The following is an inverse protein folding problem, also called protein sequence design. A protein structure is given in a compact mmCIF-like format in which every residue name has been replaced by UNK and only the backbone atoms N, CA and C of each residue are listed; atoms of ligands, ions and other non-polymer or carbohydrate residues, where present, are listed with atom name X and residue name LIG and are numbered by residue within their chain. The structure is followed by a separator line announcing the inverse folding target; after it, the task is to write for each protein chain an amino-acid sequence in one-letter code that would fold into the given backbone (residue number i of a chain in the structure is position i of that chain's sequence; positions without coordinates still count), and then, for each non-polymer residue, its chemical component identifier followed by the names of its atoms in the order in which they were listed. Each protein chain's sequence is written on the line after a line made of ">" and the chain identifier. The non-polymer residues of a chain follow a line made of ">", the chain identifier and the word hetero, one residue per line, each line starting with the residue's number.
data_IF_835705731924
#
_entry.id   IF_835705731924
#
_cell.length_a   1.000
_cell.length_b   1.000
_cell.length_c   1.000
_cell.angle_alpha   90.00
_cell.angle_beta   90.00
_cell.angle_gamma   90.00
#
_symmetry.space_group_name_H-M   'P 1'
#
loop_
_entity.id
_entity.type
_entity.pdbx_description
1 polymer ?
#
# COMPACT_ATOMS: atom_id res chain seq x y z
N UNK A 1 -6.21 3.73 5.56
CA UNK A 1 -6.93 2.66 4.53
C UNK A 1 -7.91 1.81 4.78
N UNK A 2 -8.82 2.07 4.76
CA UNK A 2 -9.96 0.51 5.01
C UNK A 2 -10.56 -0.07 3.46
N UNK A 3 -10.23 -1.41 3.75
CA UNK A 3 -10.91 -2.36 2.54
C UNK A 3 -11.77 -2.93 3.06
N UNK A 4 -12.62 -2.90 2.10
CA UNK A 4 -13.96 -3.50 2.49
C UNK A 4 -14.80 -4.40 1.29
N UNK A 5 -15.12 -5.35 1.33
CA UNK A 5 -16.15 -6.11 0.42
C UNK A 5 -17.57 -4.75 1.12
N UNK A 6 -18.20 -4.73 -0.10
CA UNK A 6 -19.61 -4.37 -0.07
C UNK A 6 -20.38 -5.09 0.88
N UNK A 7 -21.58 -4.50 1.56
CA UNK A 7 -22.72 -5.23 2.37
C UNK A 7 -23.51 -5.34 0.94
N UNK A 8 -24.37 -6.62 1.38
CA UNK A 8 -26.08 -6.41 0.29
C UNK A 8 -26.88 -6.13 1.97
N UNK A 9 -27.19 -4.84 1.75
CA UNK A 9 -28.07 -4.21 3.00
C UNK A 9 -29.06 -4.97 3.16
N UNK A 10 -29.65 -5.69 2.23
CA UNK A 10 -30.93 -6.86 2.33
C UNK A 10 -30.53 -7.98 3.07
N UNK A 11 -29.59 -8.69 3.95
CA UNK A 11 -29.10 -9.73 4.96
C UNK A 11 -28.63 -9.21 5.76
N UNK A 12 -28.65 -8.57 6.68
CA UNK A 12 -28.57 -7.85 7.87
C UNK A 12 -27.06 -8.34 8.53
N UNK A 13 -26.70 -8.07 9.53
CA UNK A 13 -25.68 -8.26 10.54
C UNK A 13 -24.23 -9.40 9.28
N UNK A 14 -25.10 -10.28 8.99
CA UNK A 14 -23.96 -11.65 8.83
C UNK A 14 -23.74 -11.60 7.50
N UNK A 15 -24.04 -10.55 6.39
CA UNK A 15 -23.70 -10.48 5.31
C UNK A 15 -22.80 -9.43 5.01
N UNK A 16 -21.59 -9.50 5.11
CA UNK A 16 -19.95 -9.06 4.67
C UNK A 16 -19.51 -9.88 3.37
N UNK A 17 -19.63 -9.40 1.98
CA UNK A 17 -19.36 -9.89 1.12
C UNK A 17 -17.75 -9.99 0.97
N UNK A 18 -17.16 -9.87 1.93
CA UNK A 18 -15.82 -9.69 1.72
C UNK A 18 -15.14 -11.59 0.77
N UNK A 19 -15.83 -12.15 0.81
CA UNK A 19 -15.78 -13.40 0.33
C UNK A 19 -15.18 -13.22 -1.37
N UNK A 20 -15.70 -12.24 -2.24
CA UNK A 20 -15.41 -11.93 -3.54
C UNK A 20 -14.51 -11.39 -3.73
N UNK A 21 -14.17 -10.34 -3.11
CA UNK A 21 -12.73 -9.30 -2.98
C UNK A 21 -11.76 -10.27 -2.73
N UNK A 22 -11.32 -10.72 -3.41
CA UNK A 22 -9.82 -11.59 -3.40
C UNK A 22 -8.97 -10.99 -4.33
N UNK A 23 -7.16 -11.40 -3.88
CA UNK A 23 -5.75 -11.05 -4.12
C UNK A 23 -5.96 -9.96 -4.50
N UNK A 24 -5.93 -9.48 -3.41
CA UNK A 24 -5.01 -7.85 -3.09
C UNK A 24 -3.95 -8.02 -2.40
N UNK A 25 -2.90 -7.20 -3.09
CA UNK A 25 -1.24 -6.76 -2.35
C UNK A 25 -1.59 -5.80 -2.28
N UNK A 26 -1.11 -5.74 -0.77
CA UNK A 26 -0.98 -3.55 -0.13
C UNK A 26 0.90 -4.13 0.06
N UNK A 27 1.57 -3.31 -0.76
CA UNK A 27 3.12 -3.61 -0.75
C UNK A 27 3.64 -2.29 -0.65
N UNK A 28 4.98 -2.30 0.04
CA UNK A 28 5.94 -1.24 0.10
C UNK A 28 5.18 0.26 -0.44
N UNK A 29 4.22 0.46 0.57
CA UNK A 29 3.41 1.44 1.25
C UNK A 29 4.61 2.22 2.60
N UNK A 30 3.88 3.49 2.54
CA UNK A 30 4.50 4.40 4.19
C UNK A 30 2.79 4.68 4.49
N UNK A 31 2.16 4.52 5.44
CA UNK A 31 1.47 4.57 6.18
C UNK A 31 1.60 5.48 7.78
N UNK A 32 0.96 6.70 7.89
CA UNK A 32 1.44 7.49 9.10
C UNK A 32 0.63 8.75 9.42
N UNK A 33 0.53 9.05 10.65
CA UNK A 33 -0.27 10.21 11.33
C UNK A 33 -1.69 9.58 10.99
N UNK A 34 -2.15 8.68 11.21
CA UNK A 34 -3.56 8.08 11.22
C UNK A 34 -3.64 6.90 12.73
N UNK A 35 -4.85 7.53 13.21
CA UNK A 35 -5.02 6.60 14.52
C UNK A 35 -5.55 5.32 14.15
N UNK A 36 -6.28 4.71 13.46
CA UNK A 36 -6.06 3.43 13.07
C UNK A 36 -6.22 2.82 11.92
N UNK A 37 -6.53 1.58 11.50
CA UNK A 37 -7.01 1.25 9.74
C UNK A 37 -6.05 1.16 9.28
N UNK A 38 -4.59 0.78 9.73
CA UNK A 38 -3.43 1.32 8.89
C UNK A 38 -2.83 -0.54 8.31
N UNK A 39 -3.74 -0.92 7.20
CA UNK A 39 -4.77 -1.03 7.43
C UNK A 39 -5.87 -1.68 7.63
N UNK A 40 -7.37 -1.54 7.62
CA UNK A 40 -8.43 -2.71 7.80
C UNK A 40 -8.55 -3.11 6.97
N UNK A 41 -8.77 -4.78 7.01
CA UNK A 41 -9.00 -5.83 6.20
C UNK A 41 -10.08 -6.44 6.44
N UNK A 42 -11.19 -6.64 5.64
CA UNK A 42 -12.80 -6.93 5.95
C UNK A 42 -12.53 -7.44 4.61
N UNK A 43 -12.10 -8.33 3.89
CA UNK A 43 -11.86 -8.80 2.29
C UNK A 43 -11.11 -10.01 2.19
N UNK A 44 -11.26 -10.97 1.83
CA UNK A 44 -11.32 -12.10 2.01
C UNK A 44 -9.74 -12.87 1.53
N UNK A 45 -9.04 -12.85 0.36
CA UNK A 45 -7.96 -12.70 0.56
C UNK A 45 -6.95 -11.74 0.55
N UNK A 46 -5.69 -11.23 1.21
CA UNK A 46 -5.35 -10.05 1.05
C UNK A 46 -3.81 -10.57 1.69
N UNK A 47 -2.76 -9.67 0.97
CA UNK A 47 -1.23 -9.96 1.13
C UNK A 47 -0.90 -8.74 1.93
N UNK A 48 -0.78 -8.42 2.77
CA UNK A 48 0.33 -6.92 3.15
C UNK A 48 1.71 -7.54 3.44
N UNK A 49 2.61 -6.69 2.37
CA UNK A 49 3.85 -7.32 2.05
C UNK A 49 4.92 -5.78 2.28
N UNK A 50 5.92 -5.78 3.33
CA UNK A 50 6.86 -4.34 3.38
C UNK A 50 6.17 -3.47 3.51
N UNK A 51 5.49 -3.36 3.91
CA UNK A 51 5.00 -1.85 4.32
C UNK A 51 5.81 -1.00 5.64
N UNK A 52 5.59 0.42 5.66
CA UNK A 52 6.43 0.71 6.89
C UNK A 52 4.94 1.31 7.28
N UNK A 53 5.19 1.19 8.61
CA UNK A 53 3.88 1.74 9.32
C UNK A 53 4.39 2.55 10.77
N UNK A 54 3.82 3.62 10.64
CA UNK A 54 4.76 4.84 11.35
C UNK A 54 3.81 5.72 12.41
N UNK A 55 3.79 6.07 13.35
CA UNK A 55 3.50 6.88 14.77
C UNK A 55 1.22 6.88 14.09
N UNK A 56 0.89 5.40 14.45
CA UNK A 56 -0.53 5.26 14.59
C UNK A 56 -0.94 5.21 15.73
N UNK A 57 -1.99 5.86 16.13
CA UNK A 57 -2.82 5.67 17.38
C UNK A 57 -3.47 4.73 17.77
N UNK A 58 -4.41 4.66 18.16
CA UNK A 58 -5.18 3.35 18.31
C UNK A 58 -4.98 1.93 17.89
N UNK A 59 -4.50 2.24 16.44
CA UNK A 59 -3.70 0.53 15.91
C UNK A 59 -3.07 0.49 14.60
N UNK A 60 -2.02 0.03 14.93
CA UNK A 60 -1.17 -0.57 13.53
C UNK A 60 -1.63 -1.08 11.96
N UNK A 61 -2.67 -2.12 12.35
CA UNK A 61 -3.39 -2.65 11.68
C UNK A 61 -4.65 -3.36 11.98
N UNK A 62 -5.53 -3.92 11.22
CA UNK A 62 -6.76 -4.46 11.70
C UNK A 62 -6.92 -5.38 10.64
N UNK A 63 -7.32 -7.09 10.97
CA UNK A 63 -8.31 -8.20 9.87
C UNK A 63 -9.36 -8.57 10.95
N UNK A 64 -10.48 -8.65 9.73
CA UNK A 64 -11.88 -8.89 10.42
C UNK A 64 -12.24 -9.92 9.70
N UNK A 65 -13.42 -10.34 10.77
CA UNK A 65 -14.05 -11.42 10.00
C UNK A 65 -13.72 -12.36 9.26
N UNK A 66 -14.37 -12.64 8.02
CA UNK A 66 -13.48 -14.07 7.09
C UNK A 66 -12.32 -13.66 6.48
N UNK A 67 -11.36 -12.53 6.72
CA UNK A 67 -10.41 -12.57 6.41
C UNK A 67 -9.23 -13.40 6.43
N UNK A 68 -8.70 -13.37 5.49
CA UNK A 68 -7.27 -14.50 5.53
C UNK A 68 -5.97 -13.39 4.74
N UNK A 69 -5.17 -13.28 5.41
CA UNK A 69 -4.32 -12.44 5.48
C UNK A 69 -2.96 -12.64 5.86
N UNK A 70 -1.92 -12.72 4.96
CA UNK A 70 -0.76 -12.81 4.57
C UNK A 70 -0.15 -11.23 5.45
N UNK A 71 0.87 -11.46 6.22
CA UNK A 71 1.81 -10.03 6.85
C UNK A 71 3.13 -10.38 6.80
N UNK A 72 3.36 -9.85 5.93
CA UNK A 72 4.86 -10.48 5.66
C UNK A 72 6.09 -9.14 5.63
N UNK A 73 7.08 -9.45 6.45
CA UNK A 73 8.20 -8.18 6.51
C UNK A 73 7.48 -7.03 6.39
N UNK A 74 6.78 -6.33 7.05
CA UNK A 74 6.53 -4.82 6.95
C UNK A 74 7.19 -4.65 8.54
N UNK A 75 6.95 -3.41 8.64
CA UNK A 75 8.13 -2.52 9.43
C UNK A 75 6.96 -1.23 10.35
N UNK A 76 6.93 -1.55 11.34
CA UNK A 76 6.06 -0.95 12.46
C UNK A 76 7.23 -0.20 13.27
N UNK A 77 6.53 1.43 13.32
CA UNK A 77 7.46 1.69 14.11
C UNK A 77 7.02 3.03 14.75
N UNK A 78 6.55 3.49 16.16
CA UNK A 78 6.03 4.15 17.04
C UNK A 78 6.30 5.44 17.52
N UNK A 79 5.71 6.37 16.96
CA UNK A 79 5.94 7.74 17.67
C UNK A 79 5.40 8.38 18.26
N UNK A 80 5.47 9.95 17.91
CA UNK A 80 4.79 10.92 19.12
C UNK A 80 3.17 10.12 19.83
N UNK A 81 2.68 9.71 18.73
CA UNK A 81 1.21 9.37 19.00
C UNK A 81 0.51 8.33 19.45
N UNK A 82 2.15 7.01 19.44
CA UNK A 82 1.75 5.68 19.79
C UNK A 82 2.25 5.68 20.97
N UNK A 83 1.37 5.87 21.65
CA UNK A 83 1.13 5.81 24.04
C UNK A 83 1.71 4.03 24.14
N UNK A 84 2.15 4.03 25.28
CA UNK A 84 2.77 2.78 25.63
C UNK A 84 1.56 1.46 26.35
N UNK A 85 -0.01 2.13 26.20
CA UNK A 85 -0.90 0.83 26.60
C UNK A 85 -0.46 0.05 25.43
N UNK A 86 -0.68 -1.17 26.38
CA UNK A 86 -0.64 -2.16 25.29
C UNK A 86 -1.77 -2.67 24.50
N UNK A 87 -2.92 -1.95 24.55
CA UNK A 87 -4.13 -1.84 23.42
C UNK A 87 -3.37 -0.61 21.76
N UNK A 88 -2.88 0.16 22.20
CA UNK A 88 -2.29 1.08 21.06
C UNK A 88 -1.14 -0.23 20.31
N UNK A 89 -0.32 -1.32 20.46
CA UNK A 89 0.93 -1.02 19.89
C UNK A 89 0.77 -2.42 18.56
N UNK A 90 -0.75 -2.63 18.85
CA UNK A 90 -1.09 -4.30 17.97
C UNK A 90 -1.51 -4.25 16.66
N UNK A 91 -1.51 -5.15 15.64
CA UNK A 91 -2.45 -5.47 14.77
C UNK A 91 -3.28 -6.42 15.34
N UNK A 92 -4.27 -6.07 14.73
CA UNK A 92 -5.83 -6.90 15.79
C UNK A 92 -6.37 -7.89 14.55
N UNK A 93 -6.95 -8.62 15.29
CA UNK A 93 -7.77 -9.39 14.35
C UNK A 93 -9.47 -9.60 15.25
N UNK A 94 -10.12 -8.92 14.37
CA UNK A 94 -11.47 -8.64 15.09
C UNK A 94 -12.61 -10.20 14.58
N UNK A 95 -12.71 -10.80 15.04
CA UNK A 95 -13.46 -12.27 14.95
C UNK A 95 -15.07 -11.72 14.15
N UNK A 96 -15.80 -13.21 13.36
CA UNK A 96 -16.73 -13.51 12.69
C UNK A 96 -17.67 -13.50 13.99
N UNK A 97 -18.93 -12.99 14.04
CA UNK A 97 -19.75 -13.12 15.11
C UNK A 97 -20.71 -14.82 15.23
N UNK A 98 -20.10 -15.23 16.05
CA UNK A 98 -20.66 -16.72 16.48
C UNK A 98 -21.97 -16.85 15.78
N UNK A 99 -22.94 -15.42 15.95
CA UNK A 99 -24.18 -16.08 15.44
C UNK A 99 -24.45 -15.88 14.17
N UNK A 100 -23.51 -15.97 13.13
CA UNK A 100 -23.49 -16.01 12.09
C UNK A 100 -22.99 -17.28 11.28
N UNK A 101 -23.88 -18.60 11.03
CA UNK A 101 -23.44 -19.14 10.72
C UNK A 101 -23.52 -19.39 9.13
N UNK A 102 -21.98 -20.06 8.50
CA UNK A 102 -21.58 -20.09 7.06
C UNK A 102 -20.31 -18.62 7.20
N UNK A 103 -19.24 -19.01 7.14
CA UNK A 103 -17.96 -18.43 6.42
C UNK A 103 -16.87 -19.52 7.01
N UNK A 104 -15.53 -19.15 5.62
CA UNK A 104 -14.86 -19.94 5.40
C UNK A 104 -13.93 -19.04 7.14
N UNK A 105 -12.45 -20.27 7.10
CA UNK A 105 -11.75 -20.27 8.29
C UNK A 105 -11.00 -18.94 7.86
N UNK A 106 -11.52 -17.42 8.82
CA UNK A 106 -9.89 -16.29 8.69
C UNK A 106 -9.12 -16.97 8.97
N UNK A 107 -7.78 -16.79 8.40
CA UNK A 107 -6.51 -17.01 8.84
C UNK A 107 -5.40 -16.23 8.34
N UNK A 108 -4.77 -15.78 9.60
CA UNK A 108 -3.06 -14.99 9.18
C UNK A 108 -2.30 -15.98 9.15
N UNK A 109 -1.37 -15.55 8.36
CA UNK A 109 0.02 -15.69 8.32
C UNK A 109 1.29 -14.64 8.26
N UNK A 110 2.09 -14.97 9.36
CA UNK A 110 2.80 -13.69 10.05
C UNK A 110 4.54 -14.29 9.39
N UNK A 111 5.25 -13.45 9.26
CA UNK A 111 6.75 -13.88 9.04
C UNK A 111 7.88 -12.39 8.76
N UNK A 112 8.46 -12.39 9.51
CA UNK A 112 9.42 -11.64 9.38
C UNK A 112 9.36 -9.67 9.58
N UNK A 113 8.35 -10.07 10.40
CA UNK A 113 7.27 -8.28 10.84
C UNK A 113 8.26 -7.78 11.89
N UNK A 114 8.61 -6.48 12.02
CA UNK A 114 8.93 -6.04 13.21
C UNK A 114 8.75 -4.57 13.48
N UNK A 115 8.23 -4.43 14.90
CA UNK A 115 7.65 -3.33 15.62
C UNK A 115 8.29 -2.80 16.60
N UNK A 116 9.16 -1.69 16.48
CA UNK A 116 9.90 -0.88 17.39
C UNK A 116 9.00 0.09 18.11
N UNK A 117 8.88 0.56 19.41
CA UNK A 117 10.54 0.06 20.23
C UNK A 117 10.02 -0.82 21.41
N UNK A 118 9.12 -1.72 21.58
CA UNK A 118 8.32 -2.14 22.38
C UNK A 118 8.43 -3.70 22.69
N UNK A 119 8.69 -4.11 21.33
CA UNK A 119 8.95 -5.87 21.05
C UNK A 119 10.37 -6.04 20.29
N UNK A 120 11.45 -6.52 21.19
CA UNK A 120 12.57 -7.53 20.59
C UNK A 120 12.09 -8.32 19.75
N UNK A 121 12.28 -8.40 18.68
CA UNK A 121 11.87 -9.49 17.40
C UNK A 121 11.30 -10.69 18.18
N UNK A 122 10.03 -11.05 18.63
CA UNK A 122 9.03 -12.06 19.57
C UNK A 122 10.07 -13.68 18.98
N UNK A 123 9.95 -14.24 19.46
CA UNK A 123 10.08 -16.15 18.93
C UNK A 123 9.34 -16.45 18.69
N UNK A 124 8.29 -15.86 18.93
CA UNK A 124 6.50 -15.97 17.87
C UNK A 124 6.20 -14.96 17.24
N UNK A 125 6.20 -15.17 15.65
CA UNK A 125 5.47 -13.64 15.07
C UNK A 125 4.37 -13.64 15.20
N UNK A 126 3.43 -14.34 15.64
CA UNK A 126 2.24 -14.11 15.94
C UNK A 126 1.89 -13.26 17.54
N UNK A 127 3.17 -12.61 17.85
CA UNK A 127 3.39 -11.72 19.55
C UNK A 127 3.08 -10.68 19.26
N UNK A 128 2.99 -9.92 17.71
CA UNK A 128 2.44 -8.93 17.66
C UNK A 128 0.66 -8.82 16.93
N UNK A 129 0.26 -9.86 17.64
CA UNK A 129 -1.13 -9.75 17.25
C UNK A 129 -2.02 -10.55 17.93
N UNK A 130 -3.52 -9.68 17.74
CA UNK A 130 -4.26 -10.33 19.01
C UNK A 130 -5.58 -9.80 18.37
N UNK A 131 -6.80 -10.70 19.50
CA UNK A 131 -8.08 -10.57 19.38
C UNK A 131 -8.46 -9.07 19.61
N UNK A 132 -9.51 -8.78 19.24
CA UNK A 132 -9.82 -7.13 19.10
C UNK A 132 -11.27 -7.34 20.30
N UNK A 133 -11.27 -6.64 20.98
CA UNK A 133 -12.24 -6.28 22.35
C UNK A 133 -11.22 -7.09 23.15
N UNK A 134 -11.05 -8.15 23.73
CA UNK A 134 -10.52 -9.13 24.80
C UNK A 134 -8.66 -8.57 24.98
N UNK A 135 -7.84 -8.09 23.78
CA UNK A 135 -6.76 -8.12 23.65
C UNK A 135 -5.63 -9.40 24.61
N UNK A 136 -6.72 -10.53 23.89
CA UNK A 136 -5.86 -11.87 24.35
C UNK A 136 -5.04 -12.04 23.10
N UNK A 137 -3.66 -12.97 23.25
CA UNK A 137 -3.11 -13.51 21.85
C UNK A 137 -3.91 -13.87 20.70
N UNK A 138 -3.78 -13.84 19.59
CA UNK A 138 -4.52 -14.64 18.58
C UNK A 138 -4.62 -16.05 19.12
N UNK A 139 -5.94 -16.26 19.23
CA UNK A 139 -6.70 -17.67 18.76
C UNK A 139 -5.59 -18.59 17.74
N UNK A 140 -5.11 -19.76 17.94
CA UNK A 140 -4.98 -20.94 16.96
C UNK A 140 -5.37 -21.21 16.15
N UNK A 141 -6.93 -21.20 16.54
CA UNK A 141 -7.66 -21.11 15.15
C UNK A 141 -7.38 -20.31 14.00
N UNK A 142 -7.08 -19.05 13.91
CA UNK A 142 -6.58 -18.37 13.49
C UNK A 142 -5.48 -18.26 12.81
N UNK A 143 -4.21 -19.19 13.26
CA UNK A 143 -2.80 -19.14 12.81
C UNK A 143 -2.67 -20.02 11.51
N UNK A 144 -2.23 -19.61 10.98
CA UNK A 144 -1.72 -20.31 9.47
C UNK A 144 -0.40 -20.03 9.35
N UNK A 145 0.67 -21.45 9.18
CA UNK A 145 1.79 -21.55 9.41
C UNK A 145 2.46 -21.64 7.38
N UNK A 146 1.70 -21.52 6.40
CA UNK A 146 2.18 -21.19 5.28
C UNK A 146 1.34 -20.44 4.48
N UNK A 147 1.94 -19.42 4.06
CA UNK A 147 1.76 -18.23 2.93
C UNK A 147 0.54 -18.37 2.14
N UNK A 148 -0.63 -17.72 1.60
CA UNK A 148 -1.29 -18.02 0.90
C UNK A 148 -0.41 -18.59 -0.70
N UNK A 149 -1.33 -19.31 -1.57
CA UNK A 149 -0.70 -19.45 -2.98
C UNK A 149 -0.03 -18.48 -3.21
N UNK A 150 0.93 -18.46 -3.85
CA UNK A 150 1.41 -16.91 -4.41
C UNK A 150 0.14 -16.21 -6.05
N UNK A 151 0.41 -15.25 -6.11
CA UNK A 151 -0.15 -14.68 -7.19
C UNK A 151 0.51 -14.87 -8.59
N UNK A 152 -0.73 -15.00 -9.76
CA UNK A 152 0.34 -15.05 -10.92
C UNK A 152 1.58 -14.13 -11.30
N UNK A 153 1.67 -12.77 -11.02
CA UNK A 153 3.07 -11.79 -11.03
C UNK A 153 3.01 -11.93 -9.15
N UNK A 154 3.91 -12.61 -8.48
CA UNK A 154 4.45 -12.35 -6.65
C UNK A 154 5.00 -11.57 -6.68
N UNK A 155 4.75 -10.79 -5.63
CA UNK A 155 5.45 -9.76 -4.96
C UNK A 155 6.75 -10.31 -3.80
N UNK A 156 7.55 -9.83 -4.66
CA UNK A 156 8.77 -10.90 -3.70
C UNK A 156 8.92 -9.67 -2.35
N UNK A 157 8.86 -10.49 -0.96
CA UNK A 157 9.08 -9.89 -0.20
C UNK A 157 10.49 -10.14 -0.01
N UNK A 158 10.97 -8.88 0.57
CA UNK A 158 12.43 -8.81 1.19
C UNK A 158 12.35 -8.49 3.11
N UNK A 159 13.66 -8.50 3.74
CA UNK A 159 13.64 -8.43 5.32
C UNK A 159 13.19 -7.23 5.50
N UNK A 160 11.84 -7.06 6.04
CA UNK A 160 11.49 -5.56 7.03
C UNK A 160 12.47 -3.83 7.38
N UNK A 161 13.90 -4.39 7.77
CA UNK A 161 14.33 -3.34 7.54
C UNK A 161 15.13 -3.30 6.07
N UNK A 162 15.27 -4.14 4.98
CA UNK A 162 15.54 -3.60 3.83
C UNK A 162 14.66 -2.89 3.44
N UNK A 163 12.76 -3.60 3.87
CA UNK A 163 11.68 -2.57 3.18
C UNK A 163 11.36 -1.31 3.67
N UNK A 164 12.04 -1.15 5.16
CA UNK A 164 12.29 0.61 5.61
C UNK A 164 13.04 1.04 5.02
N UNK A 165 13.65 1.07 4.51
CA UNK A 165 14.98 1.52 3.70
C UNK A 165 14.51 1.81 2.43
N UNK A 166 13.90 0.82 2.15
CA UNK A 166 13.24 0.99 0.26
C UNK A 166 12.14 1.68 0.17
N UNK A 167 11.54 1.61 0.98
CA UNK A 167 9.94 2.37 1.10
C UNK A 167 10.27 3.65 1.52
N UNK A 168 10.92 4.75 2.53
CA UNK A 168 11.56 5.68 2.31
C UNK A 168 12.56 6.26 1.51
N UNK A 169 12.74 5.67 0.13
CA UNK A 169 13.97 5.70 -0.46
C UNK A 169 12.44 6.48 -1.81
N UNK A 170 11.41 5.67 -1.95
CA UNK A 170 10.71 5.61 -2.87
C UNK A 170 9.70 5.04 -2.54
N UNK A 171 8.84 6.19 -2.12
CA UNK A 171 6.92 6.20 -1.67
C UNK A 171 6.68 7.74 -1.84
N UNK A 172 5.44 7.67 -2.24
CA UNK A 172 4.19 8.59 -2.47
C UNK A 172 4.99 9.17 -3.54
N UNK A 173 3.89 10.34 -4.02
CA UNK A 173 3.99 10.69 -5.50
C UNK A 173 4.83 12.05 -5.46
N UNK A 174 6.32 10.62 -5.95
CA UNK A 174 7.76 11.59 -5.70
C UNK A 174 8.47 11.87 -7.17
N UNK A 175 7.68 11.29 -8.41
CA UNK A 175 8.15 11.06 -9.63
C UNK A 175 7.08 11.71 -10.35
N UNK A 176 7.06 12.19 -11.63
CA UNK A 176 6.64 12.78 -12.75
C UNK A 176 7.19 12.06 -14.13
N UNK A 177 6.52 11.92 -15.28
CA UNK A 177 7.38 11.21 -16.38
C UNK A 177 7.37 12.72 -17.14
N UNK A 178 8.72 12.71 -17.89
CA UNK A 178 9.13 13.98 -19.00
C UNK A 178 8.60 13.17 -20.26
N UNK A 179 8.88 14.00 -21.27
CA UNK A 179 8.24 13.75 -22.98
C UNK A 179 9.04 13.00 -23.35
N UNK A 180 10.25 12.57 -22.71
CA UNK A 180 11.08 11.31 -23.41
C UNK A 180 10.74 10.04 -22.77
N UNK A 181 9.62 9.77 -21.87
CA UNK A 181 9.64 8.63 -21.30
C UNK A 181 10.25 8.42 -19.79
N UNK A 182 10.88 9.24 -19.52
CA UNK A 182 11.83 9.57 -18.45
C UNK A 182 11.06 9.67 -16.98
N UNK A 183 11.52 8.68 -16.32
CA UNK A 183 10.76 9.45 -15.01
C UNK A 183 11.56 10.46 -14.21
N UNK A 184 11.59 11.64 -13.78
CA UNK A 184 12.28 12.27 -13.17
C UNK A 184 11.45 12.58 -11.70
N UNK A 185 12.52 12.47 -10.34
CA UNK A 185 12.27 12.82 -9.28
C UNK A 185 11.97 14.33 -9.01
N UNK A 186 11.02 14.30 -7.92
CA UNK A 186 9.97 15.27 -7.71
C UNK A 186 9.58 14.99 -6.40
N UNK A 187 10.09 15.54 -5.59
CA UNK A 187 9.51 15.34 -4.03
C UNK A 187 9.24 17.27 -3.08
N UNK A 188 8.06 16.97 -2.74
CA UNK A 188 7.94 18.25 -2.04
C UNK A 188 8.17 18.43 -0.30
N UNK A 189 8.04 19.43 0.13
CA UNK A 189 8.01 19.51 1.46
C UNK A 189 6.87 18.33 2.41
N UNK A 190 6.11 18.00 2.07
CA UNK A 190 5.04 17.32 2.89
C UNK A 190 5.92 16.08 2.83
N UNK A 191 6.42 15.26 1.20
CA UNK A 191 6.66 14.30 1.09
C UNK A 191 8.51 14.18 1.84
N UNK A 192 9.14 14.92 2.19
CA UNK A 192 10.44 15.75 3.25
C UNK A 192 9.81 15.59 4.20
N UNK A 193 8.68 16.08 4.99
CA UNK A 193 8.37 15.94 6.32
C UNK A 193 8.09 14.51 6.49
N UNK A 194 6.96 14.03 5.59
CA UNK A 194 6.64 12.66 6.24
C UNK A 194 7.61 11.92 6.67
N UNK A 195 8.80 11.78 5.56
CA UNK A 195 10.11 10.93 5.87
C UNK A 195 10.98 11.24 7.03
N UNK A 196 11.18 12.26 7.39
CA UNK A 196 11.90 12.82 7.99
C UNK A 196 11.13 12.26 9.44
N UNK A 197 9.53 12.90 9.62
CA UNK A 197 9.00 11.86 11.25
C UNK A 197 9.48 10.69 11.46
N UNK A 198 9.42 10.28 10.13
CA UNK A 198 9.30 8.60 10.03
C UNK A 198 11.03 8.26 10.76
N UNK A 199 12.07 8.96 10.34
CA UNK A 199 13.69 8.62 10.19
C UNK A 199 13.76 9.44 11.63
N UNK A 200 13.51 10.47 11.89
CA UNK A 200 13.52 11.55 13.33
C UNK A 200 12.84 10.88 14.69
N UNK A 201 11.72 10.10 14.42
CA UNK A 201 10.66 9.86 15.33
C UNK A 201 10.10 11.11 15.76
N UNK A 202 9.72 11.45 14.97
CA UNK A 202 8.61 13.12 14.74
C UNK A 202 7.48 13.12 14.97
N UNK A 203 6.44 14.23 14.60
CA UNK A 203 5.33 14.14 14.21
C UNK A 203 4.26 14.58 14.95
N UNK A 204 2.94 14.44 14.51
CA UNK A 204 1.59 14.83 15.76
C UNK A 204 1.93 14.16 16.87
N UNK A 205 1.33 13.92 18.23
CA UNK A 205 1.00 12.93 19.44
C UNK A 205 -0.50 12.46 19.22
N UNK A 206 -1.40 12.97 18.39
CA UNK A 206 -2.56 12.55 18.05
C UNK A 206 -2.78 12.59 16.76
N UNK A 207 -3.96 12.07 16.23
CA UNK A 207 -4.72 11.88 14.96
C UNK A 207 -4.71 13.68 14.96
N UNK A 208 -4.40 13.89 13.42
CA UNK A 208 -4.23 14.32 12.50
C UNK A 208 -6.67 15.17 12.33
N UNK A 209 -6.75 16.67 12.95
CA UNK A 209 -7.57 16.78 12.85
C UNK A 209 -8.18 18.29 12.27
N UNK A 210 -9.49 18.85 12.11
CA UNK A 210 -9.48 19.84 11.36
C UNK A 210 -8.69 21.13 12.09
N UNK A 211 -8.23 21.39 13.35
CA UNK A 211 -7.78 21.92 14.13
C UNK A 211 -6.28 21.87 13.43
N UNK A 212 -5.62 21.04 13.34
CA UNK A 212 -4.50 21.35 12.64
C UNK A 212 -4.14 22.06 11.43
N UNK A 213 -5.31 21.62 10.64
CA UNK A 213 -5.74 21.87 9.17
C UNK A 213 -5.81 23.86 9.58
N UNK A 214 -6.53 24.03 10.15
CA UNK A 214 -7.18 25.50 10.57
C UNK A 214 -6.26 26.58 11.20
N UNK A 215 -5.32 26.33 11.84
CA UNK A 215 -4.36 26.90 12.74
C UNK A 215 -2.52 26.68 11.67
N UNK A 216 -2.72 25.62 10.03
CA UNK A 216 -1.78 25.30 9.39
C UNK A 216 -0.71 24.55 9.97
N UNK A 217 -0.99 24.04 11.00
CA UNK A 217 0.26 23.27 11.86
C UNK A 217 0.33 22.09 10.52
N UNK A 218 -0.49 21.69 9.92
CA UNK A 218 -0.27 20.60 8.95
C UNK A 218 -0.52 21.90 7.58
N UNK A 219 0.43 21.98 6.56
CA UNK A 219 0.66 23.16 5.45
C UNK A 219 0.86 22.04 4.39
N UNK A 220 0.30 21.99 3.10
CA UNK A 220 1.09 21.81 1.95
C UNK A 220 1.50 22.75 1.33
N UNK A 221 2.78 22.60 0.70
CA UNK A 221 3.21 23.51 -0.57
C UNK A 221 2.45 24.32 -1.56
N UNK A 222 2.45 25.35 -1.71
CA UNK A 222 1.93 25.84 -3.27
C UNK A 222 2.37 25.03 -4.40
N UNK A 223 1.26 24.12 -5.13
CA UNK A 223 1.79 23.59 -6.32
C UNK A 223 2.66 23.74 -7.23
N UNK A 224 3.44 23.99 -7.25
CA UNK A 224 4.33 24.47 -8.94
C UNK A 224 3.72 24.36 -9.79
N UNK A 225 3.08 25.01 -10.98
CA UNK A 225 2.37 24.29 -12.23
C UNK A 225 3.84 23.71 -13.19
N UNK A 226 3.78 22.61 -13.86
CA UNK A 226 4.55 22.67 -14.48
C UNK A 226 4.66 22.53 -16.13
N UNK A 227 5.54 22.26 -16.65
CA UNK A 227 4.92 22.51 -18.29
C UNK A 227 5.25 21.05 -18.92
N UNK A 228 4.30 20.79 -19.44
CA UNK A 228 3.17 19.75 -20.49
C UNK A 228 4.58 19.45 -20.95
N UNK A 229 5.21 17.99 -21.30
CA UNK A 229 5.53 17.94 -22.76
C UNK A 229 4.90 18.04 -24.33
N UNK A 230 5.45 18.47 -25.11
CA UNK A 230 5.00 18.40 -26.45
C UNK A 230 4.15 17.15 -26.77
N UNK A 231 3.00 17.16 -27.12
CA UNK A 231 2.11 16.29 -27.81
C UNK A 231 1.76 16.50 -28.73
N UNK A 232 2.12 16.43 -29.84
CA UNK A 232 1.29 17.17 -31.26
C UNK A 232 -0.40 16.53 -31.51
N UNK A 233 -0.22 15.07 -31.60
CA UNK A 233 -1.20 14.37 -32.30
C UNK A 233 -2.22 14.28 -30.76
N UNK A 234 -2.16 14.45 -29.55
CA UNK A 234 -2.29 14.41 -28.44
C UNK A 234 -2.72 12.73 -27.95
N UNK A 235 -2.24 11.95 -28.08
CA UNK A 235 -2.10 10.74 -28.08
C UNK A 235 -1.75 10.07 -26.60
N UNK A 236 -1.11 11.03 -26.29
CA UNK A 236 -1.01 10.98 -24.29
C UNK A 236 0.86 10.73 -24.40
N UNK A 237 1.49 10.12 -25.44
CA UNK A 237 2.85 10.42 -25.15
C UNK A 237 3.28 11.62 -26.05
N UNK A 238 5.00 11.56 -25.62
CA UNK A 238 6.08 12.76 -26.04
C UNK A 238 5.88 12.81 -27.37
N UNK A 239 5.80 13.61 -27.77
CA UNK A 239 6.63 13.88 -29.38
C UNK A 239 8.34 13.37 -29.54
N UNK A 240 9.04 13.92 -27.95
CA UNK A 240 10.37 13.76 -28.65
C UNK A 240 10.63 12.34 -28.08
N UNK A 241 9.78 11.47 -27.51
CA UNK A 241 10.17 9.90 -27.26
C UNK A 241 9.51 9.23 -28.39
N UNK A 242 8.12 9.41 -29.01
CA UNK A 242 7.95 9.30 -30.57
C UNK A 242 8.71 8.96 -31.44
N UNK A 243 9.54 10.63 -31.74
CA UNK A 243 10.93 10.55 -32.40
C UNK A 243 12.11 9.89 -32.36
N UNK A 244 12.33 9.51 -31.11
CA UNK A 244 13.71 8.91 -30.41
C UNK A 244 13.48 7.30 -30.79
N UNK A 245 12.21 7.09 -30.31
CA UNK A 245 11.75 5.38 -30.79
C UNK A 245 11.32 5.32 -32.38
N UNK A 246 10.45 5.64 -32.94
CA UNK A 246 9.70 5.24 -34.26
C UNK A 246 10.46 6.27 -35.32
N UNK A 247 10.82 7.49 -34.80
CA UNK A 247 11.31 8.72 -36.08
C UNK A 247 10.20 9.39 -36.79
N UNK A 248 9.21 9.35 -35.84
CA UNK A 248 8.20 9.77 -36.43
C UNK A 248 6.83 10.18 -35.54
N UNK A 249 5.80 10.88 -35.69
CA UNK A 249 4.33 10.86 -34.65
C UNK A 249 3.24 9.95 -35.07
N UNK A 250 3.37 8.75 -35.61
CA UNK A 250 2.50 8.11 -36.86
C UNK A 250 2.64 6.72 -36.72
N UNK A 251 3.54 6.43 -35.91
CA UNK A 251 3.62 4.79 -35.70
C UNK A 251 2.26 4.71 -34.50
N UNK A 252 2.14 5.79 -33.08
CA UNK A 252 1.42 5.43 -32.25
C UNK A 252 0.13 6.30 -32.18
N UNK A 253 -0.14 6.59 -33.73
CA UNK A 253 -1.57 7.85 -33.58
C UNK A 253 -1.98 7.27 -32.49
N UNK A 254 -2.82 8.94 -32.23
CA UNK A 254 -3.95 8.75 -31.66
C UNK A 254 -5.65 8.11 -31.57
N UNK A 255 -5.39 7.75 -32.67
CA UNK A 255 -7.19 7.04 -32.91
C UNK A 255 -6.67 5.54 -33.15
N UNK A 256 -5.33 5.06 -32.71
CA UNK A 256 -5.16 3.57 -32.50
C UNK A 256 -4.41 3.29 -31.15
N UNK A 257 -3.73 4.37 -30.65
CA UNK A 257 -3.21 4.18 -29.27
C UNK A 257 -2.98 3.10 -28.58
N UNK A 258 -3.95 2.33 -28.08
CA UNK A 258 -4.22 1.10 -27.80
C UNK A 258 -4.32 0.29 -28.08
N UNK A 259 -3.91 -0.14 -29.53
CA UNK A 259 -3.31 -1.23 -30.36
C UNK A 259 -2.31 -1.22 -31.18
N UNK A 260 -1.32 -0.02 -31.17
CA UNK A 260 0.12 -0.03 -31.64
C UNK A 260 0.89 -0.76 -29.98
N UNK A 261 1.41 -1.38 -30.69
CA UNK A 261 2.58 -2.71 -29.91
C UNK A 261 4.06 -2.69 -30.88
N UNK A 262 4.74 -1.96 -30.68
CA UNK A 262 5.45 -1.90 -31.88
C UNK A 262 6.50 -2.88 -31.81
N UNK A 263 6.66 -3.67 -30.83
CA UNK A 263 7.69 -4.63 -30.62
C UNK A 263 7.21 -6.17 -30.59
N UNK A 264 5.46 -6.39 -30.54
CA UNK A 264 4.65 -7.29 -30.26
C UNK A 264 5.09 -8.11 -29.33
N UNK A 265 4.82 -7.36 -28.17
CA UNK A 265 5.29 -8.25 -26.73
C UNK A 265 3.96 -7.95 -25.73
N UNK A 266 3.21 -7.36 -26.06
CA UNK A 266 1.65 -7.79 -25.82
C UNK A 266 1.51 -6.04 -24.54
N UNK A 267 2.42 -5.32 -24.80
CA UNK A 267 2.24 -4.01 -24.33
C UNK A 267 1.82 -2.88 -25.55
N UNK A 268 0.95 -1.93 -24.97
CA UNK A 268 0.54 -1.33 -25.98
C UNK A 268 1.70 0.20 -25.49
N UNK A 269 2.31 0.83 -26.75
CA UNK A 269 3.32 1.87 -26.85
C UNK A 269 2.83 2.88 -25.65
N UNK A 270 1.65 3.26 -25.67
CA UNK A 270 1.07 4.12 -24.61
C UNK A 270 2.03 3.66 -23.23
N UNK A 271 1.28 2.43 -22.97
CA UNK A 271 1.50 1.51 -21.45
C UNK A 271 3.30 1.18 -21.49
N UNK A 272 3.74 1.11 -22.63
CA UNK A 272 5.44 1.40 -22.73
C UNK A 272 5.83 2.82 -21.82
N UNK A 273 5.65 3.92 -22.52
CA UNK A 273 6.02 5.15 -22.51
C UNK A 273 5.66 5.39 -20.84
N UNK A 274 4.18 5.29 -20.69
CA UNK A 274 3.75 5.50 -18.97
C UNK A 274 4.50 4.64 -18.20
N UNK A 275 5.14 3.59 -18.17
CA UNK A 275 6.04 2.58 -17.65
C UNK A 275 7.38 3.46 -17.75
N UNK A 276 8.30 3.86 -18.40
CA UNK A 276 8.85 4.91 -19.24
C UNK A 276 9.99 3.52 -19.30
N UNK A 277 9.50 2.44 -20.00
CA UNK A 277 10.27 1.64 -20.83
C UNK A 277 10.45 1.38 -22.41
N UNK A 278 11.22 0.22 -22.95
CA UNK A 278 11.49 0.81 -23.78
C UNK A 278 10.60 -0.05 -25.34
N UNK A 279 9.89 0.90 -26.45
CA UNK A 279 9.12 -0.13 -27.44
C UNK A 279 9.73 -0.58 -28.50
N UNK A 280 11.16 -0.65 -28.39
CA UNK A 280 11.94 -1.53 -29.62
C UNK A 280 12.07 -2.77 -28.93
N UNK A 281 11.81 -3.17 -27.32
CA UNK A 281 12.39 -4.20 -26.74
C UNK A 281 11.35 -5.24 -25.98
N UNK A 282 11.39 -6.47 -26.78
CA UNK A 282 10.27 -7.16 -25.85
C UNK A 282 10.90 -8.15 -24.44
N UNK A 283 10.73 -6.67 -23.84
CA UNK A 283 11.26 -6.94 -21.96
C UNK A 283 10.32 -6.49 -21.14
N UNK A 284 8.80 -6.31 -21.61
CA UNK A 284 7.88 -5.85 -20.68
C UNK A 284 7.45 -7.09 -19.65
N UNK A 285 7.03 -6.56 -18.75
CA UNK A 285 6.94 -7.07 -17.68
C UNK A 285 5.97 -8.53 -17.57
#
# INVERSE_FOLDING_TARGET
>A
MNIQGTTNADRGDCFYTGQWVRNISIHRNLFTGSDHRNPRLNTHTIRVINNVMYNWGNRAGESAHDAIVDYIGNYYKGGPQTTDDISFYRVIHEPWKESCADNPPASLHLAGNIMEPYYKNPSDPYAYYQMYRTLQPLDNKYKRTQPLTPAPVPVKAVPAKAAYNRVLADVGCNAHLDGHGIFRRQSDSVDQRMIDDVRQKTGFDHPINQNDWDTHAVAFPVMDSGIPYTDTDHDGMGDDWEIDHFGNLHTAEYNDVLKTDYDHDGFYDLEEFLNGSDPEKKDSP
#
